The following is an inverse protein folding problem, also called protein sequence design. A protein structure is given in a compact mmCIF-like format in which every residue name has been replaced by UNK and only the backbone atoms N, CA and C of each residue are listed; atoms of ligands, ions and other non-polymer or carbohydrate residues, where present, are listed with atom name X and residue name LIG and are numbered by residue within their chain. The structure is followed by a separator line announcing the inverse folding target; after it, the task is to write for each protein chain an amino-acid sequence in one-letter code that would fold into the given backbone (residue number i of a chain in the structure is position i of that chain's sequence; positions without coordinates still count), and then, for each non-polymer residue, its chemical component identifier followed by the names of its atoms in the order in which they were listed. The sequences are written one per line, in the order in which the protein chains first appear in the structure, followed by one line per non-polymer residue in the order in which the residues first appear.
data_IF_569419638562
#
_entry.id   IF_569419638562
#
_cell.length_a   1.000
_cell.length_b   1.000
_cell.length_c   1.000
_cell.angle_alpha   90.00
_cell.angle_beta   90.00
_cell.angle_gamma   90.00
#
_symmetry.space_group_name_H-M   'P 1'
#
loop_
_entity.id
_entity.type
_entity.pdbx_description
1 polymer ?
#
# COMPACT_ATOMS: atom_id res chain seq x y z
N UNK A 1 23.52 19.62 -30.20
CA UNK A 1 22.03 19.95 -30.44
C UNK A 1 21.17 18.93 -29.68
N UNK A 2 21.14 18.89 -28.10
CA UNK A 2 20.80 17.97 -26.81
C UNK A 2 20.23 18.57 -25.94
N UNK A 3 19.33 19.52 -25.78
CA UNK A 3 18.72 20.39 -24.70
C UNK A 3 17.33 20.58 -24.54
N UNK A 4 16.57 20.31 -25.59
CA UNK A 4 15.00 19.98 -25.23
C UNK A 4 14.53 18.71 -24.22
N UNK A 5 15.50 17.59 -24.39
CA UNK A 5 14.26 16.44 -23.70
C UNK A 5 14.69 16.49 -22.03
N UNK A 6 16.44 17.24 -22.35
CA UNK A 6 16.35 16.87 -20.44
C UNK A 6 15.90 18.20 -20.03
N UNK A 7 15.66 19.43 -20.39
CA UNK A 7 14.82 20.22 -19.43
C UNK A 7 12.88 19.57 -18.98
N UNK A 8 12.59 18.99 -20.07
CA UNK A 8 11.14 18.07 -19.99
C UNK A 8 11.61 17.39 -18.74
N UNK A 9 12.52 16.80 -19.05
CA UNK A 9 12.18 15.15 -18.09
C UNK A 9 12.50 16.04 -15.95
N UNK A 10 13.54 17.35 -16.46
CA UNK A 10 13.53 17.55 -14.87
C UNK A 10 12.44 18.25 -14.93
N UNK A 11 11.39 19.00 -15.52
CA UNK A 11 9.99 19.89 -15.43
C UNK A 11 9.35 18.59 -15.10
N UNK A 12 9.89 17.12 -15.53
CA UNK A 12 8.52 16.26 -15.08
C UNK A 12 8.52 15.60 -13.69
N UNK A 13 10.60 15.74 -13.56
CA UNK A 13 10.37 15.23 -11.88
C UNK A 13 10.03 16.22 -11.23
N UNK A 14 10.13 17.25 -11.10
CA UNK A 14 10.01 18.65 -10.27
C UNK A 14 8.37 18.68 -9.72
N UNK A 15 8.39 18.43 -10.93
CA UNK A 15 6.28 18.63 -10.67
C UNK A 15 5.88 17.39 -10.01
N UNK A 16 6.48 16.03 -10.37
CA UNK A 16 5.95 14.95 -9.47
C UNK A 16 5.66 15.37 -7.90
N UNK A 17 7.26 15.35 -7.87
CA UNK A 17 7.98 15.84 -6.11
C UNK A 17 6.58 16.89 -5.34
N UNK A 18 6.45 18.20 -6.11
CA UNK A 18 5.79 18.75 -5.95
C UNK A 18 4.17 18.67 -5.54
N UNK A 19 3.49 17.84 -6.27
CA UNK A 19 2.35 17.55 -6.38
C UNK A 19 2.16 16.31 -4.97
N UNK A 20 3.37 15.51 -5.20
CA UNK A 20 3.30 15.00 -4.19
C UNK A 20 2.96 15.72 -2.83
N UNK A 21 4.33 16.09 -2.66
CA UNK A 21 4.16 17.07 -1.13
C UNK A 21 3.17 17.92 -1.15
N UNK A 22 2.65 18.51 -2.02
CA UNK A 22 1.37 18.88 -1.68
C UNK A 22 0.18 18.46 -1.74
N UNK A 23 0.13 17.03 -1.87
CA UNK A 23 -0.66 15.75 -1.43
C UNK A 23 -1.19 15.28 -0.51
N UNK A 24 0.46 15.79 0.51
CA UNK A 24 0.42 15.00 1.34
C UNK A 24 0.11 16.13 3.05
N UNK A 25 0.23 17.27 2.24
CA UNK A 25 -0.42 18.12 3.27
C UNK A 25 -1.95 18.85 3.23
N UNK A 26 -2.46 18.77 2.41
CA UNK A 26 -3.88 18.36 1.92
C UNK A 26 -4.36 17.32 2.67
N UNK A 27 -3.53 16.08 2.18
CA UNK A 27 -4.32 15.00 3.17
C UNK A 27 -4.15 15.11 4.42
N UNK A 28 -3.01 15.51 5.05
CA UNK A 28 -3.13 15.60 6.89
C UNK A 28 -4.11 16.48 7.02
N UNK A 29 -4.69 17.81 5.81
CA UNK A 29 -5.27 18.61 6.57
C UNK A 29 -6.66 18.53 6.55
N UNK A 30 -7.04 17.16 5.88
CA UNK A 30 -8.60 17.10 5.23
C UNK A 30 -8.75 15.56 5.80
N UNK A 31 -7.95 14.61 5.90
CA UNK A 31 -8.13 12.90 5.94
C UNK A 31 -6.93 12.55 7.53
N UNK A 32 -6.45 13.02 7.91
CA UNK A 32 -5.48 12.54 9.00
C UNK A 32 -6.02 12.06 9.97
N UNK A 33 -7.08 12.71 10.12
CA UNK A 33 -8.22 11.94 11.71
C UNK A 33 -8.65 10.27 11.10
N UNK A 34 -8.91 10.36 9.67
CA UNK A 34 -9.22 9.35 9.09
C UNK A 34 -8.27 8.23 9.32
N UNK A 35 -7.09 8.55 8.39
CA UNK A 35 -5.81 7.50 8.61
C UNK A 35 -5.43 7.13 9.84
N UNK A 36 -5.43 7.93 11.23
CA UNK A 36 -5.08 7.80 12.26
C UNK A 36 -5.93 6.58 12.88
N UNK A 37 -7.41 6.95 12.29
CA UNK A 37 -8.55 5.95 12.89
C UNK A 37 -8.62 4.40 12.38
N UNK A 38 -8.14 4.73 11.23
CA UNK A 38 -7.47 3.41 10.25
C UNK A 38 -6.89 2.28 10.90
N UNK A 39 -5.48 3.13 11.69
CA UNK A 39 -4.15 2.52 11.97
C UNK A 39 -4.73 2.22 13.42
N UNK A 40 -5.75 2.83 14.12
CA UNK A 40 -6.45 2.44 15.50
C UNK A 40 -6.73 1.23 15.47
N UNK A 41 -7.79 1.06 14.32
CA UNK A 41 -8.50 -0.25 14.15
C UNK A 41 -7.51 -1.61 14.00
N UNK A 42 -6.67 -1.23 12.87
CA UNK A 42 -6.14 -2.65 12.87
C UNK A 42 -5.01 -2.53 13.65
N UNK A 43 -4.40 -1.41 14.87
CA UNK A 43 -3.76 -2.24 16.34
C UNK A 43 -4.26 -2.58 17.08
N UNK A 44 -5.72 -2.49 17.32
CA UNK A 44 -6.87 -3.08 18.05
C UNK A 44 -7.15 -4.79 17.27
N UNK A 45 -7.58 -4.58 16.23
CA UNK A 45 -7.47 -6.47 15.87
C UNK A 45 -6.41 -6.99 16.00
N UNK A 46 -4.91 -6.65 15.74
CA UNK A 46 -4.33 -7.55 15.52
C UNK A 46 -4.05 -7.60 16.94
N UNK A 47 -3.84 -6.58 18.15
CA UNK A 47 -3.53 -6.57 19.69
C UNK A 47 -4.30 -7.71 20.24
N UNK A 48 -5.50 -7.93 19.86
CA UNK A 48 -7.20 -8.43 20.21
C UNK A 48 -6.67 -10.11 19.71
N UNK A 49 -5.51 -10.12 18.96
CA UNK A 49 -5.18 -11.34 18.34
C UNK A 49 -5.89 -11.92 16.93
N UNK A 50 -6.86 -11.14 16.15
CA UNK A 50 -7.01 -10.90 14.92
C UNK A 50 -5.96 -10.95 13.60
N UNK A 51 -5.92 -11.00 12.52
CA UNK A 51 -5.39 -11.03 11.31
C UNK A 51 -5.38 -9.65 10.20
N UNK A 52 -4.71 -9.11 9.75
CA UNK A 52 -4.73 -8.09 9.11
C UNK A 52 -5.00 -8.73 7.92
N UNK A 53 -5.57 -8.63 7.23
CA UNK A 53 -6.15 -9.21 5.81
C UNK A 53 -5.41 -7.43 4.99
N UNK A 54 -4.62 -7.65 3.47
CA UNK A 54 -4.53 -6.53 2.69
C UNK A 54 -4.49 -7.32 1.28
N UNK A 55 -5.05 -6.20 0.42
CA UNK A 55 -5.75 -6.42 -1.16
C UNK A 55 -5.33 -5.02 -1.92
N UNK A 56 -5.14 -5.30 -3.24
CA UNK A 56 -5.40 -4.03 -4.09
C UNK A 56 -4.68 -4.86 -5.65
N UNK A 57 -4.69 -3.87 -6.22
CA UNK A 57 -4.94 -4.48 -7.91
C UNK A 57 -3.73 -3.17 -8.34
N UNK A 58 -2.72 -3.76 -9.35
CA UNK A 58 -2.04 -3.38 -9.66
C UNK A 58 -0.64 -2.63 -8.66
N UNK A 59 -0.26 -1.52 -8.74
CA UNK A 59 0.36 -0.89 -7.93
C UNK A 59 -0.27 -0.68 -6.28
N UNK A 60 -1.53 -0.91 -6.21
CA UNK A 60 -2.11 -1.75 -4.63
C UNK A 60 -1.75 -3.05 -4.56
N UNK A 61 -1.81 -3.90 -5.41
CA UNK A 61 -1.31 -5.23 -4.69
C UNK A 61 0.25 -5.12 -4.03
N UNK A 62 0.96 -4.53 -4.80
CA UNK A 62 2.61 -4.27 -4.38
C UNK A 62 2.54 -3.60 -3.18
N UNK A 63 1.87 -2.72 -3.07
CA UNK A 63 1.94 -2.31 -1.15
C UNK A 63 1.36 -2.95 -0.57
N UNK A 64 0.07 -4.03 -0.76
CA UNK A 64 -0.54 -4.88 0.42
C UNK A 64 0.49 -5.86 0.42
N UNK A 65 1.31 -6.36 -0.39
CA UNK A 65 2.52 -7.02 0.26
C UNK A 65 3.47 -6.52 0.84
N UNK A 66 3.79 -5.47 0.43
CA UNK A 66 4.63 -4.61 1.35
C UNK A 66 4.45 -4.22 2.73
N UNK A 67 3.29 -3.97 3.27
CA UNK A 67 2.64 -3.63 4.50
C UNK A 67 2.52 -5.10 5.09
N UNK A 68 1.87 -6.20 4.62
CA UNK A 68 2.06 -7.29 5.12
C UNK A 68 3.23 -7.97 5.63
N UNK A 69 4.55 -7.71 4.98
CA UNK A 69 5.96 -8.27 4.75
C UNK A 69 6.71 -7.54 6.10
N UNK A 70 6.22 -6.10 5.98
CA UNK A 70 6.51 -4.93 7.32
C UNK A 70 6.04 -5.37 8.77
N UNK A 71 4.73 -6.03 8.28
CA UNK A 71 3.96 -6.21 9.75
C UNK A 71 4.30 -7.90 10.58
N UNK A 72 4.74 -8.81 9.09
CA UNK A 72 5.09 -10.40 9.63
C UNK A 72 6.78 -10.00 9.90
N UNK A 73 7.26 -9.63 8.99
CA UNK A 73 8.73 -9.67 9.43
C UNK A 73 8.85 -8.40 10.65
N UNK A 74 9.51 -6.98 10.00
CA UNK A 74 9.92 -6.03 10.97
C UNK A 74 9.68 -4.76 9.90
N UNK A 75 9.42 -3.62 10.55
CA UNK A 75 9.40 -2.36 10.41
C UNK A 75 10.19 -1.44 11.34
N UNK A 76 10.33 -0.57 12.17
CA UNK A 76 10.90 0.37 12.43
C UNK A 76 11.60 -0.34 13.71
N UNK A 77 11.10 -0.91 14.72
CA UNK A 77 11.39 -1.97 16.10
C UNK A 77 11.81 -3.70 15.95
N UNK A 78 12.47 -4.06 16.39
CA UNK A 78 12.54 -5.37 16.70
C UNK A 78 11.20 -5.76 17.78
N UNK A 79 10.33 -6.82 17.24
CA UNK A 79 9.47 -7.17 18.35
C UNK A 79 9.18 -8.66 17.12
N UNK A 80 8.37 -9.70 18.22
CA UNK A 80 7.64 -10.57 17.65
C UNK A 80 6.79 -9.81 15.89
N UNK A 81 6.18 -10.97 15.11
CA UNK A 81 6.02 -10.96 13.98
C UNK A 81 4.67 -10.74 14.20
N UNK A 82 3.63 -9.73 13.70
CA UNK A 82 2.60 -9.28 13.72
C UNK A 82 1.82 -10.55 12.54
N UNK A 83 0.12 -10.76 13.01
CA UNK A 83 -0.55 -11.42 11.82
C UNK A 83 -1.03 -10.29 10.70
N UNK A 84 -0.45 -10.47 9.85
CA UNK A 84 -0.87 -9.94 8.19
C UNK A 84 -0.51 -11.09 6.84
N UNK A 85 -1.33 -10.90 6.24
CA UNK A 85 -1.05 -11.35 5.13
C UNK A 85 -1.89 -10.43 3.65
N UNK A 86 -1.25 -10.88 3.09
CA UNK A 86 -1.57 -10.15 1.18
C UNK A 86 -2.21 -11.46 0.43
N UNK A 87 -3.16 -10.70 0.35
CA UNK A 87 -4.15 -11.74 -0.55
C UNK A 87 -4.16 -11.48 -2.00
N UNK A 88 -2.45 -10.79 -2.41
CA UNK A 88 -2.59 -10.44 -3.79
C UNK A 88 -1.06 -11.27 -4.22
N UNK A 89 -0.97 -12.21 -3.32
CA UNK A 89 0.26 -13.20 -3.69
C UNK A 89 0.43 -14.27 -3.93
N UNK A 90 -0.49 -15.05 -3.73
CA UNK A 90 -0.91 -16.54 -4.26
C UNK A 90 -0.99 -16.50 -5.62
N UNK A 91 -0.55 -16.75 -6.39
CA UNK A 91 -0.85 -16.98 -7.82
C UNK A 91 -1.89 -17.78 -8.58
N UNK A 92 -1.98 -18.74 -7.44
CA UNK A 92 -2.67 -20.02 -7.81
C UNK A 92 -3.91 -20.06 -7.42
N UNK A 93 -4.32 -19.67 -6.27
CA UNK A 93 -5.32 -18.97 -5.59
C UNK A 93 -6.46 -17.67 -6.90
N UNK A 94 -5.34 -16.87 -6.77
CA UNK A 94 -5.65 -15.65 -7.89
C UNK A 94 -6.43 -16.14 -9.40
N UNK A 95 -5.66 -16.88 -9.82
CA UNK A 95 -6.07 -17.24 -11.45
C UNK A 95 -6.92 -18.29 -11.19
N UNK A 96 -7.12 -19.50 -10.10
CA UNK A 96 -8.04 -20.16 -10.36
C UNK A 96 -9.48 -19.39 -9.66
N UNK A 97 -9.46 -18.58 -9.13
CA UNK A 97 -10.54 -17.61 -8.47
C UNK A 97 -11.08 -17.11 -10.21
N UNK A 98 -10.16 -16.38 -10.45
CA UNK A 98 -10.33 -15.80 -11.69
C UNK A 98 -10.99 -16.60 -12.69
N UNK A 99 -10.34 -17.39 -13.38
CA UNK A 99 -10.78 -18.77 -14.02
C UNK A 99 -11.63 -19.51 -14.46
N UNK A 100 -12.09 -19.88 -12.50
CA UNK A 100 -13.30 -20.76 -12.35
C UNK A 100 -14.73 -19.83 -11.94
N UNK A 101 -14.57 -18.70 -11.25
CA UNK A 101 -15.74 -17.60 -11.11
C UNK A 101 -15.83 -16.62 -11.21
N UNK A 102 -14.67 -15.96 -12.01
CA UNK A 102 -14.37 -14.31 -12.77
C UNK A 102 -13.59 -13.67 -11.92
N UNK A 103 -12.36 -12.94 -12.40
CA UNK A 103 -12.20 -11.55 -11.65
C UNK A 103 -12.86 -11.12 -11.09
N UNK A 104 -14.03 -10.69 -10.92
CA UNK A 104 -14.90 -10.12 -9.76
C UNK A 104 -15.00 -10.98 -7.90
N UNK A 105 -14.58 -11.95 -8.01
CA UNK A 105 -14.37 -13.17 -7.25
C UNK A 105 -13.25 -12.93 -6.60
N UNK A 106 -12.15 -12.34 -7.09
CA UNK A 106 -10.81 -12.39 -6.40
C UNK A 106 -10.21 -11.26 -5.54
#
# INVERSE_FOLDING_TARGET
MGAPADDAVAALVARGLRDGASLRRVLLDTEGAAVSTAARVVVDAVAGGGTLFVFGNGGSAADAQHIASELVGRYERDRPGLRAIALTVDTSALTAIANDFGFDQV
#
